data_IF_314202856922
#
_entry.id   IF_314202856922
#
_cell.length_a   1.000
_cell.length_b   1.000
_cell.length_c   1.000
_cell.angle_alpha   90.00
_cell.angle_beta   90.00
_cell.angle_gamma   90.00
#
_symmetry.space_group_name_H-M   'P 1'
#
loop_
_entity.id
_entity.type
_entity.pdbx_description
1 polymer ?
#
# COMPACT_ATOMS: atom_id res chain seq x y z
N UNK A 1 14.28 -4.76 -11.20
CA UNK A 1 13.01 -3.64 -11.71
C UNK A 1 12.89 -3.12 -13.01
N UNK A 2 11.49 -3.17 -13.50
CA UNK A 2 10.91 -2.72 -15.31
C UNK A 2 10.09 -1.99 -14.24
N UNK A 3 9.98 -0.44 -14.85
CA UNK A 3 9.39 0.44 -15.00
C UNK A 3 8.41 0.65 -15.72
N UNK A 4 7.14 0.65 -16.32
CA UNK A 4 6.47 1.41 -17.45
C UNK A 4 5.48 2.00 -17.00
N UNK A 5 5.74 3.07 -18.29
CA UNK A 5 4.76 4.53 -17.78
C UNK A 5 3.80 4.55 -19.44
N UNK A 6 2.58 4.13 -18.35
CA UNK A 6 1.37 4.49 -19.22
C UNK A 6 0.04 4.66 -19.18
N UNK A 7 -0.27 4.86 -17.26
CA UNK A 7 -1.87 4.83 -16.97
C UNK A 7 -2.49 5.87 -16.45
N UNK A 8 -3.84 6.39 -15.93
CA UNK A 8 -4.63 7.08 -15.27
C UNK A 8 -4.31 7.27 -14.12
N UNK A 9 -3.25 7.83 -13.54
CA UNK A 9 -2.65 8.00 -12.19
C UNK A 9 -2.87 6.97 -11.09
N UNK A 10 -2.96 5.71 -11.40
CA UNK A 10 -3.27 4.60 -10.26
C UNK A 10 -2.10 3.23 -10.97
N UNK A 11 -1.20 3.06 -9.82
CA UNK A 11 -0.35 1.92 -10.12
C UNK A 11 -1.04 0.87 -10.54
N UNK A 12 0.13 0.10 -11.37
CA UNK A 12 -0.30 -1.59 -12.03
C UNK A 12 0.75 -2.18 -11.71
N UNK A 13 0.09 -3.29 -11.11
CA UNK A 13 1.54 -4.65 -11.23
C UNK A 13 0.73 -5.58 -12.19
N UNK A 14 1.98 -6.30 -12.87
CA UNK A 14 1.67 -7.60 -13.23
C UNK A 14 2.53 -8.32 -12.58
N UNK A 15 2.06 -9.53 -12.00
CA UNK A 15 2.08 -10.58 -10.67
C UNK A 15 2.99 -11.23 -11.69
N UNK A 16 2.86 -11.84 -12.46
CA UNK A 16 3.98 -12.61 -13.22
C UNK A 16 3.79 -12.61 -14.66
N UNK A 17 5.17 -12.38 -15.51
CA UNK A 17 4.88 -12.09 -17.00
C UNK A 17 5.70 -13.30 -17.08
N UNK A 18 4.99 -14.39 -17.84
CA UNK A 18 5.84 -15.56 -18.56
C UNK A 18 7.25 -15.50 -18.58
N UNK A 19 7.63 -14.65 -19.38
CA UNK A 19 9.04 -14.11 -19.68
C UNK A 19 9.97 -13.82 -18.89
N UNK A 20 9.41 -13.25 -17.50
CA UNK A 20 9.78 -12.87 -16.43
C UNK A 20 9.47 -13.58 -15.07
N UNK A 21 9.59 -14.67 -14.88
CA UNK A 21 9.74 -15.65 -13.75
C UNK A 21 9.86 -14.69 -12.13
N UNK A 22 9.21 -15.01 -11.36
CA UNK A 22 9.38 -13.83 -10.45
C UNK A 22 9.95 -12.88 -10.14
N UNK A 23 9.32 -11.81 -11.45
CA UNK A 23 9.77 -10.62 -11.23
C UNK A 23 8.13 -9.88 -10.44
N UNK A 24 7.99 -9.25 -10.51
CA UNK A 24 6.80 -8.05 -10.46
C UNK A 24 6.78 -6.69 -11.56
N UNK A 25 6.25 -6.45 -12.92
CA UNK A 25 6.28 -5.05 -12.91
C UNK A 25 5.22 -4.12 -12.46
N UNK A 26 5.82 -3.22 -11.69
CA UNK A 26 4.82 -2.10 -11.63
C UNK A 26 4.94 -0.27 -12.61
N UNK A 27 3.79 -0.52 -12.77
CA UNK A 27 3.79 0.95 -13.68
C UNK A 27 3.41 2.16 -12.92
N UNK A 28 4.35 3.11 -13.38
CA UNK A 28 3.83 4.78 -12.74
C UNK A 28 3.06 5.41 -13.91
N UNK A 29 2.81 6.43 -13.53
CA UNK A 29 2.55 7.63 -14.81
C UNK A 29 3.04 8.07 -15.52
N UNK A 30 3.53 8.44 -16.75
CA UNK A 30 4.93 8.27 -17.93
C UNK A 30 5.31 9.85 -17.21
N UNK A 31 4.59 11.18 -16.49
CA UNK A 31 5.02 12.19 -15.75
C UNK A 31 6.08 11.99 -14.87
N UNK A 32 6.16 10.80 -14.17
CA UNK A 32 6.61 10.63 -12.91
C UNK A 32 7.75 9.16 -13.34
N UNK A 33 7.43 8.55 -14.59
CA UNK A 33 8.57 7.58 -14.84
C UNK A 33 10.34 7.92 -14.42
N UNK A 34 10.75 9.08 -14.35
CA UNK A 34 11.87 9.29 -13.47
C UNK A 34 11.67 9.54 -11.92
N UNK A 35 10.74 9.73 -11.67
CA UNK A 35 10.35 10.57 -9.96
C UNK A 35 10.59 9.10 -9.21
N UNK A 36 12.12 8.67 -8.81
CA UNK A 36 13.01 7.93 -7.72
C UNK A 36 12.07 8.06 -6.32
N UNK A 37 11.25 9.14 -6.29
CA UNK A 37 10.57 9.17 -4.94
C UNK A 37 9.00 8.43 -4.62
N UNK A 38 8.82 7.86 -6.08
CA UNK A 38 7.96 7.27 -5.66
C UNK A 38 8.12 5.52 -6.23
N UNK A 39 8.83 5.21 -5.71
CA UNK A 39 9.27 3.96 -5.89
C UNK A 39 8.58 2.97 -4.43
N UNK A 40 8.75 3.94 -3.36
CA UNK A 40 7.79 2.86 -2.08
C UNK A 40 6.27 2.77 -2.67
N UNK A 41 5.73 3.17 -3.41
CA UNK A 41 4.12 3.13 -3.88
C UNK A 41 4.39 1.30 -4.23
N UNK A 42 5.60 0.67 -4.95
CA UNK A 42 5.85 0.05 -5.84
C UNK A 42 5.46 -1.15 -4.42
N UNK A 43 6.07 -0.91 -2.93
CA UNK A 43 5.46 -1.83 -1.71
C UNK A 43 4.20 -2.24 -1.63
N UNK A 44 3.30 -1.53 -1.55
CA UNK A 44 1.65 -1.65 -1.99
C UNK A 44 1.38 -2.64 -2.81
N UNK A 45 1.98 -2.69 -4.35
CA UNK A 45 1.51 -3.45 -5.17
C UNK A 45 2.49 -4.91 -4.96
N UNK A 46 3.48 -5.08 -4.85
CA UNK A 46 4.28 -6.16 -4.09
C UNK A 46 3.63 -7.18 -3.21
N UNK A 47 2.57 -6.59 -2.34
CA UNK A 47 1.83 -6.68 -1.41
C UNK A 47 0.50 -7.50 -1.69
N UNK A 48 0.07 -7.50 -2.88
CA UNK A 48 -0.85 -7.92 -3.42
C UNK A 48 -0.34 -9.34 -3.91
N UNK A 49 0.98 -9.34 -4.22
CA UNK A 49 1.56 -11.09 -4.51
C UNK A 49 1.72 -11.36 -3.63
N UNK A 50 1.95 -11.12 -2.39
CA UNK A 50 1.99 -11.60 -0.87
C UNK A 50 1.19 -12.06 -0.23
N UNK A 51 -0.11 -11.18 -0.08
CA UNK A 51 -1.16 -11.51 -0.44
C UNK A 51 -1.60 -12.51 -0.57
N UNK A 52 -1.56 -13.32 -2.09
CA UNK A 52 -1.77 -14.53 -2.81
C UNK A 52 -0.90 -15.41 -2.44
N UNK A 53 0.04 -15.28 -2.38
CA UNK A 53 0.91 -16.18 -1.51
C UNK A 53 1.25 -16.85 -0.11
N UNK A 54 0.69 -15.98 0.49
CA UNK A 54 -0.08 -16.45 2.22
C UNK A 54 -1.06 -17.17 2.42
N UNK A 55 -2.46 -16.85 0.82
CA UNK A 55 -3.39 -17.10 1.15
C UNK A 55 -4.31 -16.57 2.08
N UNK A 56 -3.97 -15.65 2.60
CA UNK A 56 -4.67 -14.55 3.15
C UNK A 56 -5.94 -14.29 2.99
N UNK A 57 -6.96 -14.52 1.51
CA UNK A 57 -7.69 -14.62 1.32
C UNK A 57 -8.58 -15.73 1.67
N UNK A 58 -7.84 -17.04 1.43
CA UNK A 58 -8.44 -18.15 1.88
C UNK A 58 -8.99 -18.46 3.72
N UNK A 59 -8.11 -17.38 4.10
CA UNK A 59 -7.85 -17.44 5.69
C UNK A 59 -8.73 -16.22 6.29
N UNK A 60 -9.39 -15.68 5.82
CA UNK A 60 -9.98 -13.90 5.82
C UNK A 60 -11.70 -14.70 5.43
N UNK A 61 -11.79 -15.63 4.23
CA UNK A 61 -13.11 -15.43 3.87
C UNK A 61 -14.11 -15.93 4.74
N UNK A 62 -14.25 -16.86 5.30
CA UNK A 62 -15.31 -17.53 6.29
C UNK A 62 -15.42 -16.44 7.50
N UNK A 63 -14.07 -15.43 8.11
CA UNK A 63 -14.46 -14.83 8.89
C UNK A 63 -15.23 -13.22 8.52
N UNK A 64 -15.13 -13.03 7.35
CA UNK A 64 -15.39 -12.23 6.83
C UNK A 64 -17.21 -12.45 6.60
N UNK A 65 -17.55 -13.29 6.31
CA UNK A 65 -19.07 -13.78 5.99
C UNK A 65 -19.55 -14.30 7.34
N UNK A 66 -18.84 -14.67 8.81
CA UNK A 66 -19.83 -14.67 9.97
C UNK A 66 -19.91 -13.23 10.39
N UNK A 67 -18.99 -12.53 9.84
CA UNK A 67 -18.96 -10.61 10.37
C UNK A 67 -20.40 -10.38 9.57
N UNK A 68 -20.67 -9.97 8.22
CA UNK A 68 -21.34 -9.66 7.05
C UNK A 68 -22.40 -10.60 7.95
N UNK A 69 -22.76 -11.81 8.22
CA UNK A 69 -23.68 -12.27 8.68
C UNK A 69 -24.29 -11.31 9.83
N UNK A 70 -23.32 -11.17 10.61
CA UNK A 70 -23.86 -10.73 12.09
C UNK A 70 -24.24 -9.32 11.57
N UNK A 71 -23.61 -8.36 10.69
CA UNK A 71 -24.04 -7.25 10.65
C UNK A 71 -25.31 -7.15 9.51
N UNK A 72 -25.55 -8.04 8.95
CA UNK A 72 -27.01 -8.24 7.94
C UNK A 72 -28.28 -8.75 9.05
N UNK A 73 -27.83 -8.88 10.39
CA UNK A 73 -29.00 -9.21 11.17
C UNK A 73 -29.12 -8.24 11.74
N UNK A 74 -28.23 -7.38 12.34
CA UNK A 74 -28.58 -5.96 12.81
C UNK A 74 -29.11 -5.04 12.01
N UNK A 75 -28.97 -5.30 10.35
CA UNK A 75 -30.26 -4.08 9.87
C UNK A 75 -30.93 -5.49 8.84
N UNK A 76 -31.21 -5.97 9.30
CA UNK A 76 -32.23 -6.48 8.48
C UNK A 76 -33.91 -6.25 8.10
N UNK A 77 -34.27 -5.27 8.78
CA UNK A 77 -35.79 -4.58 7.84
C UNK A 77 -35.11 -4.13 6.68
N UNK A 78 -33.84 -3.51 6.45
CA UNK A 78 -33.29 -2.55 5.49
C UNK A 78 -33.24 -3.68 4.39
N UNK A 79 -32.19 -5.05 4.91
CA UNK A 79 -31.86 -5.88 3.70
C UNK A 79 -33.30 -6.45 3.50
N UNK A 80 -34.26 -6.90 3.95
CA UNK A 80 -35.50 -7.39 3.94
C UNK A 80 -36.21 -6.40 2.53
N UNK A 81 -36.82 -5.23 3.04
CA UNK A 81 -36.92 -3.69 1.85
C UNK A 81 -36.03 -4.41 0.80
N UNK A 82 -34.51 -4.33 0.42
CA UNK A 82 -33.66 -4.32 -0.41
C UNK A 82 -34.08 -5.53 -1.50
N UNK A 83 -34.11 -6.59 -0.57
CA UNK A 83 -33.73 -7.89 -1.25
C UNK A 83 -35.10 -8.85 -1.63
N UNK A 84 -36.27 -7.77 -1.34
CA UNK A 84 -37.87 -8.04 -1.08
C UNK A 84 -38.15 -9.73 -0.21
N UNK A 85 -37.52 -9.91 0.80
CA UNK A 85 -37.52 -11.26 1.75
C UNK A 85 -37.95 -10.72 2.50
N UNK A 86 -38.61 -12.18 3.51
CA UNK A 86 -39.49 -11.86 4.50
C UNK A 86 -39.04 -12.77 5.60
N UNK A 87 -37.11 -12.70 5.52
CA UNK A 87 -36.91 -13.53 7.00
C UNK A 87 -36.41 -12.60 8.27
N UNK A 88 -36.55 -13.67 8.82
CA UNK A 88 -36.21 -13.20 10.59
C UNK A 88 -34.86 -13.69 10.57
N UNK A 89 -34.00 -13.00 11.86
CA UNK A 89 -32.64 -12.97 11.71
C UNK A 89 -32.37 -14.38 11.74
N UNK A 90 -33.19 -15.88 13.01
CA UNK A 90 -32.88 -16.98 12.50
C UNK A 90 -33.27 -18.01 11.13
N UNK A 91 -34.30 -17.48 10.42
CA UNK A 91 -34.42 -17.76 9.11
C UNK A 91 -33.27 -17.57 8.38
N UNK A 92 -32.48 -16.36 8.25
CA UNK A 92 -31.50 -15.37 7.48
C UNK A 92 -29.99 -16.49 8.22
N UNK A 93 -29.79 -17.02 8.91
CA UNK A 93 -28.97 -17.70 9.38
C UNK A 93 -28.84 -19.00 8.62
N UNK A 94 -29.79 -19.74 8.92
CA UNK A 94 -30.37 -21.18 8.75
C UNK A 94 -29.94 -21.21 7.36
N UNK A 95 -30.56 -20.39 6.48
CA UNK A 95 -30.41 -19.85 5.11
C UNK A 95 -29.24 -19.35 4.63
N UNK A 96 -27.86 -19.01 5.03
CA UNK A 96 -26.89 -17.96 4.62
C UNK A 96 -25.90 -18.71 3.38
N UNK A 97 -26.23 -20.47 3.43
CA UNK A 97 -25.73 -20.84 2.63
C UNK A 97 -25.86 -21.19 0.97
N UNK A 98 -27.63 -20.83 1.23
CA UNK A 98 -28.30 -21.55 0.33
C UNK A 98 -28.37 -20.26 -0.83
N UNK A 99 -28.66 -20.79 -2.04
CA UNK A 99 -29.01 -19.86 -2.56
C UNK A 99 -30.34 -19.91 -2.92
N UNK A 100 -31.35 -18.75 -2.74
CA UNK A 100 -30.63 -17.38 -3.03
C UNK A 100 -30.27 -16.19 -2.28
N UNK A 101 -30.38 -16.55 -0.92
CA UNK A 101 -29.74 -15.97 0.14
C UNK A 101 -28.36 -15.58 -0.27
N UNK A 102 -27.72 -16.27 -0.41
CA UNK A 102 -25.83 -16.37 -0.98
C UNK A 102 -25.71 -15.47 -1.70
N UNK A 103 -26.51 -14.91 -2.60
CA UNK A 103 -26.51 -13.76 -3.71
C UNK A 103 -26.81 -12.44 -3.24
N UNK A 104 -27.72 -12.35 -2.34
CA UNK A 104 -27.54 -11.00 -1.90
C UNK A 104 -26.62 -10.59 -1.09
N UNK A 105 -25.48 -11.51 -0.41
CA UNK A 105 -24.60 -10.80 0.31
C UNK A 105 -23.22 -11.08 0.07
N UNK A 106 -23.08 -11.56 -1.26
CA UNK A 106 -22.04 -12.40 -1.80
C UNK A 106 -21.28 -11.01 -2.43
N UNK A 107 -21.84 -9.90 -2.97
CA UNK A 107 -20.88 -8.60 -3.42
C UNK A 107 -20.21 -8.23 -2.47
N UNK A 108 -21.06 -8.09 -0.96
CA UNK A 108 -20.20 -7.67 0.11
C UNK A 108 -19.29 -8.26 0.43
N UNK A 109 -19.33 -9.11 0.35
CA UNK A 109 -18.27 -10.24 0.99
C UNK A 109 -17.26 -9.43 0.14
N UNK A 110 -16.83 -9.85 -1.47
CA UNK A 110 -16.48 -9.52 -2.31
C UNK A 110 -15.77 -7.98 -2.19
N UNK A 111 -16.34 -7.14 -1.85
CA UNK A 111 -15.90 -5.51 -1.19
C UNK A 111 -15.37 -5.78 -0.14
N UNK A 112 -15.64 -6.64 1.40
CA UNK A 112 -14.95 -6.44 2.29
C UNK A 112 -13.79 -7.33 1.88
N UNK A 113 -13.52 -8.30 1.66
CA UNK A 113 -12.43 -8.98 0.79
C UNK A 113 -11.30 -7.84 0.48
N UNK A 114 -11.87 -7.28 -0.33
CA UNK A 114 -11.14 -6.65 -1.61
C UNK A 114 -10.38 -5.41 -0.69
N UNK A 115 -11.21 -4.19 0.31
CA UNK A 115 -10.78 -3.58 1.17
C UNK A 115 -9.75 -4.21 2.41
N UNK A 116 -9.88 -5.45 2.83
CA UNK A 116 -8.87 -5.83 3.48
C UNK A 116 -7.89 -6.36 3.28
N UNK A 117 -7.84 -6.67 1.83
CA UNK A 117 -6.46 -6.76 0.85
C UNK A 117 -5.59 -5.43 0.68
N UNK A 118 -6.24 -4.49 0.25
CA UNK A 118 -5.89 -2.88 0.17
C UNK A 118 -5.42 -2.64 1.51
N UNK A 119 -5.84 -2.44 2.52
CA UNK A 119 -5.30 -2.20 4.00
C UNK A 119 -3.98 -2.77 4.15
N UNK A 120 -4.06 -4.79 4.09
CA UNK A 120 -2.87 -5.35 4.06
C UNK A 120 -1.48 -4.71 3.25
N UNK A 121 -2.10 -4.20 2.00
CA UNK A 121 -1.05 -3.87 0.83
C UNK A 121 -0.13 -2.71 1.64
N UNK A 122 -1.47 -1.90 2.15
CA UNK A 122 -0.69 -0.32 2.98
C UNK A 122 0.15 -1.03 4.12
N UNK A 123 -0.38 -1.48 5.02
CA UNK A 123 0.52 -1.79 5.76
C UNK A 123 1.65 -2.52 5.27
N UNK A 124 1.56 -3.08 4.77
CA UNK A 124 3.09 -3.83 4.34
C UNK A 124 3.89 -3.07 3.23
N UNK A 125 3.63 -2.05 2.77
CA UNK A 125 4.23 -0.73 2.21
C UNK A 125 4.80 -0.04 3.43
N UNK A 126 3.99 -0.02 4.42
CA UNK A 126 4.29 1.29 5.74
C UNK A 126 5.27 0.04 6.09
N UNK A 127 5.61 -0.75 6.74
CA UNK A 127 6.36 -2.04 6.93
C UNK A 127 7.98 -1.56 6.37
N UNK A 128 7.57 -1.75 5.16
CA UNK A 128 8.72 -2.41 3.88
C UNK A 128 9.60 -1.11 3.87
N UNK A 129 8.84 0.43 3.60
CA UNK A 129 9.33 2.06 3.05
C UNK A 129 9.13 2.75 4.08
N UNK A 130 8.70 2.60 5.64
CA UNK A 130 8.12 3.30 6.21
C UNK A 130 7.74 4.87 5.85
N UNK A 131 8.65 5.39 6.27
CA UNK A 131 7.91 7.38 6.21
C UNK A 131 8.02 7.57 4.31
N UNK A 132 9.27 6.70 3.72
CA UNK A 132 9.19 6.77 2.38
C UNK A 132 8.06 6.44 1.84
N UNK A 133 6.83 5.28 2.21
CA UNK A 133 5.70 4.96 1.79
C UNK A 133 4.67 6.44 2.34
N UNK A 134 4.53 6.88 2.75
CA UNK A 134 3.56 7.36 3.57
C UNK A 134 3.86 8.97 2.57
N UNK A 135 5.00 9.70 2.08
CA UNK A 135 5.09 10.80 1.89
C UNK A 135 4.71 10.33 0.07
N UNK A 136 4.90 9.30 -0.28
CA UNK A 136 4.73 8.68 -1.53
C UNK A 136 3.41 8.24 -1.95
N UNK A 137 2.46 7.96 -0.91
CA UNK A 137 1.52 7.76 -0.75
C UNK A 137 0.46 9.44 -1.15
N UNK A 138 0.88 10.11 0.01
CA UNK A 138 0.30 11.41 -0.04
C UNK A 138 0.59 12.65 -1.66
N UNK A 139 2.02 12.24 -1.54
CA UNK A 139 2.36 12.36 -3.26
C UNK A 139 1.25 12.43 -4.42
N UNK A 140 0.73 10.76 -4.38
CA UNK A 140 0.03 10.58 -5.43
C UNK A 140 -1.58 10.75 -5.18
N UNK A 141 -2.05 11.08 -3.94
CA UNK A 141 -3.20 10.53 -3.52
C UNK A 141 -3.85 11.92 -2.54
N UNK A 142 -3.02 12.75 -2.47
CA UNK A 142 -3.51 14.22 -1.31
C UNK A 142 -3.62 15.51 -2.49
N UNK A 143 -4.30 16.71 -2.64
CA UNK A 143 -5.48 16.08 -1.51
C UNK A 143 -6.66 15.02 -2.07
N UNK A 144 -6.81 15.02 -3.27
CA UNK A 144 -7.35 14.23 -4.32
C UNK A 144 -7.62 14.49 -5.16
N UNK A 145 -7.76 13.46 -6.55
CA UNK A 145 -8.57 13.70 -7.80
C UNK A 145 -10.16 13.80 -7.55
N UNK A 146 -10.74 14.40 -8.16
CA UNK A 146 -12.18 14.66 -8.10
C UNK A 146 -12.72 13.43 -8.64
N UNK A 147 -12.80 11.87 -8.19
CA UNK A 147 -13.11 10.80 -8.81
C UNK A 147 -13.53 9.99 -7.47
N UNK A 148 -15.05 9.83 -8.17
CA UNK A 148 -15.44 9.09 -6.76
C UNK A 148 -14.92 7.99 -6.25
N UNK A 149 -14.91 7.38 -5.19
CA UNK A 149 -14.25 6.59 -5.26
C UNK A 149 -14.28 4.68 -5.56
N UNK A 150 -13.98 3.83 -5.45
CA UNK A 150 -13.93 2.55 -5.90
C UNK A 150 -14.63 1.66 -4.65
N UNK A 151 -15.31 0.84 -5.07
CA UNK A 151 -15.83 0.17 -3.88
C UNK A 151 -15.14 -1.01 -2.87
N UNK A 152 -13.94 -0.84 -4.29
CA UNK A 152 -12.69 -2.01 -3.23
C UNK A 152 -11.86 -1.94 -2.52
N UNK A 153 -12.14 -0.52 -2.40
CA UNK A 153 -10.95 0.47 -1.59
C UNK A 153 -11.94 0.88 -0.17
N UNK A 154 -11.41 0.96 1.72
CA UNK A 154 -11.88 1.04 2.24
C UNK A 154 -12.27 3.35 1.63
N UNK A 155 -13.02 3.55 3.02
CA UNK A 155 -13.24 4.75 3.04
C UNK A 155 -11.83 5.50 3.09
N UNK A 156 -10.96 7.06 2.28
CA UNK A 156 -9.99 7.34 1.94
C UNK A 156 -9.36 7.52 3.97
N UNK A 157 -10.09 8.53 4.55
CA UNK A 157 -9.83 9.11 5.85
C UNK A 157 -9.74 7.82 6.81
N UNK A 158 -10.37 6.76 6.61
CA UNK A 158 -10.33 5.86 7.36
C UNK A 158 -9.15 5.12 6.95
N UNK A 159 -8.81 4.74 5.70
CA UNK A 159 -7.49 4.02 4.86
C UNK A 159 -6.49 4.78 5.92
N UNK A 160 -6.06 5.83 5.35
CA UNK A 160 -5.24 6.44 6.25
C UNK A 160 -4.86 6.95 7.38
N UNK A 161 -6.22 6.93 8.46
CA UNK A 161 -5.70 6.93 9.67
C UNK A 161 -5.68 5.20 10.24
N UNK A 162 -5.85 4.27 9.64
CA UNK A 162 -5.13 3.16 9.56
C UNK A 162 -3.68 2.83 9.37
N UNK A 163 -3.49 3.14 8.29
CA UNK A 163 -1.99 3.50 8.03
C UNK A 163 -1.15 4.13 8.95
N UNK A 164 -1.38 5.46 9.53
CA UNK A 164 -0.77 5.93 10.44
C UNK A 164 -1.16 5.08 12.09
N UNK A 165 -1.87 4.00 12.49
CA UNK A 165 -2.33 3.58 13.56
C UNK A 165 -0.96 2.83 13.13
N UNK A 166 -0.94 1.98 12.16
CA UNK A 166 0.43 0.88 12.30
C UNK A 166 1.86 1.73 12.00
N UNK A 167 2.00 2.67 11.40
CA UNK A 167 3.15 3.62 11.19
C UNK A 167 3.81 4.10 12.68
N UNK A 168 2.55 4.80 13.80
CA UNK A 168 2.56 4.93 14.90
C UNK A 168 3.10 3.49 16.10
N UNK A 169 2.51 2.35 15.75
CA UNK A 169 2.32 1.21 16.44
C UNK A 169 4.04 0.75 15.84
N UNK A 170 4.72 0.99 14.87
CA UNK A 170 5.95 0.61 14.44
C UNK A 170 6.94 1.40 14.61
N UNK A 171 6.94 2.66 15.18
CA UNK A 171 7.73 3.82 15.73
C UNK A 171 7.96 4.32 14.31
N UNK A 172 7.26 4.35 13.40
CA UNK A 172 7.65 4.72 11.72
C UNK A 172 7.36 6.14 12.34
N UNK A 173 8.05 7.45 11.70
CA UNK A 173 7.74 8.91 11.63
C UNK A 173 6.71 9.34 10.84
N UNK A 174 5.56 9.88 11.31
CA UNK A 174 4.65 10.04 10.34
C UNK A 174 4.62 11.76 9.98
N UNK A 175 4.53 12.25 8.55
CA UNK A 175 4.47 13.66 8.65
C UNK A 175 3.09 14.35 9.19
N UNK A 176 3.58 16.06 9.26
CA UNK A 176 3.09 16.60 10.27
C UNK A 176 1.86 16.99 9.29
N UNK A 177 0.81 16.93 10.03
CA UNK A 177 -0.39 17.18 9.09
C UNK A 177 -1.04 15.90 8.59
N UNK A 178 -0.53 14.97 8.59
CA UNK A 178 -0.38 14.27 7.16
C UNK A 178 -2.32 13.66 7.19
N UNK A 179 -2.91 13.57 8.15
CA UNK A 179 -3.91 12.91 7.45
C UNK A 179 -5.10 14.11 7.27
N UNK A 180 -4.84 15.41 7.59
CA UNK A 180 -5.39 16.67 7.49
C UNK A 180 -5.19 16.85 5.77
N UNK A 181 -4.32 16.30 5.22
CA UNK A 181 -3.79 16.52 3.96
C UNK A 181 -4.66 15.84 3.13
N UNK A 182 -5.37 14.74 3.40
CA UNK A 182 -6.46 14.05 2.72
C UNK A 182 -8.23 14.59 2.97
N UNK A 183 -8.84 14.03 1.64
CA UNK A 183 -10.31 14.50 2.07
C UNK A 183 -10.85 12.91 1.46
N UNK A 184 -12.64 12.99 1.88
CA UNK A 184 -13.10 11.90 1.74
C UNK A 184 -13.62 12.43 -0.44
N UNK A 185 -13.53 10.82 -0.92
CA UNK A 185 -13.71 11.17 -2.46
C UNK A 185 -15.35 11.43 -1.91
N UNK A 186 -15.94 11.81 -3.14
CA UNK A 186 -17.24 11.46 -3.69
C UNK A 186 -18.28 9.73 -3.34
N UNK A 187 -18.82 9.74 -2.98
CA UNK A 187 -19.15 8.44 -3.29
C UNK A 187 -19.36 7.93 -4.13
N UNK A 188 -19.03 6.32 -4.62
CA UNK A 188 -19.42 5.71 -5.93
C UNK A 188 -21.29 6.30 -6.65
N UNK A 189 -21.08 5.66 -7.71
CA UNK A 189 -22.71 5.66 -8.47
C UNK A 189 -22.80 4.31 -8.44
N UNK A 190 -23.79 3.92 -7.08
CA UNK A 190 -24.01 2.80 -7.16
C UNK A 190 -25.64 2.92 -7.41
N UNK A 191 -26.38 1.27 -7.23
CA UNK A 191 -28.07 1.07 -6.76
C UNK A 191 -27.83 0.92 -5.52
N UNK A 192 -29.43 1.02 -5.31
CA UNK A 192 -29.54 1.43 -3.48
C UNK A 192 -29.21 0.10 -3.03
N UNK A 193 -29.13 -1.09 -3.56
CA UNK A 193 -28.54 -2.44 -3.23
C UNK A 193 -27.12 -2.14 -3.00
N UNK A 194 -26.40 -2.34 -3.63
CA UNK A 194 -25.00 -2.09 -4.36
C UNK A 194 -24.36 -0.95 -2.95
N UNK A 195 -25.48 0.07 -2.63
CA UNK A 195 -24.55 0.77 -1.45
C UNK A 195 -25.22 0.24 -0.48
N UNK A 196 -25.58 -0.26 -0.11
CA UNK A 196 -26.11 -1.24 1.28
C UNK A 196 -25.13 -2.05 1.41
N UNK A 197 -24.59 -2.63 0.38
CA UNK A 197 -23.39 -4.24 0.26
C UNK A 197 -22.41 -3.40 0.65
N UNK A 198 -21.90 -1.96 -0.21
CA UNK A 198 -20.96 -1.30 0.07
C UNK A 198 -21.07 -1.22 1.71
N UNK A 199 -21.90 -0.55 2.55
CA UNK A 199 -21.89 -0.36 3.71
C UNK A 199 -21.69 -1.44 4.71
N UNK A 200 -22.13 -2.70 4.59
CA UNK A 200 -21.95 -3.56 5.18
C UNK A 200 -20.79 -4.04 5.02
N UNK A 201 -19.80 -4.47 4.11
CA UNK A 201 -18.27 -4.30 3.87
C UNK A 201 -17.22 -3.28 4.43
N UNK A 202 -18.00 -1.97 4.02
CA UNK A 202 -17.46 -0.86 5.48
C UNK A 202 -17.46 -1.11 7.18
N UNK A 203 -18.51 -1.70 7.34
CA UNK A 203 -18.95 -1.60 8.70
C UNK A 203 -18.35 -3.31 9.07
N UNK A 204 -17.36 -4.47 8.44
CA UNK A 204 -17.05 -5.26 8.85
C UNK A 204 -15.70 -5.62 8.74
N UNK A 205 -14.76 -4.30 7.76
CA UNK A 205 -13.52 -4.86 7.56
C UNK A 205 -12.96 -3.94 8.75
N UNK A 206 -13.38 -2.95 9.23
CA UNK A 206 -12.25 -2.87 10.50
C UNK A 206 -11.92 -4.24 11.95
N UNK A 207 -12.97 -4.75 11.74
CA UNK A 207 -12.59 -5.89 12.72
C UNK A 207 -11.33 -6.89 12.54
N UNK A 208 -10.98 -6.35 11.13
CA UNK A 208 -9.87 -7.91 10.89
C UNK A 208 -8.33 -6.72 11.21
N UNK A 209 -8.75 -5.58 11.01
CA UNK A 209 -7.41 -4.44 10.73
C UNK A 209 -6.40 -5.09 11.56
N UNK A 210 -6.62 -4.97 12.82
CA UNK A 210 -5.61 -5.60 13.80
C UNK A 210 -4.84 -6.92 13.48
N UNK A 211 -5.19 -7.61 12.86
CA UNK A 211 -4.69 -8.99 12.66
C UNK A 211 -4.28 -9.22 10.51
N UNK A 212 -5.27 -8.16 9.97
CA UNK A 212 -3.62 -7.71 8.46
C UNK A 212 -2.29 -7.02 8.85
N UNK A 213 -2.48 -6.29 10.31
CA UNK A 213 -1.41 -5.04 10.34
C UNK A 213 -0.54 -6.55 10.99
N UNK A 214 -0.84 -6.89 11.48
CA UNK A 214 -0.10 -8.02 12.04
C UNK A 214 0.74 -8.78 11.10
N UNK A 215 -0.36 -9.13 10.38
CA UNK A 215 0.51 -10.40 8.78
C UNK A 215 1.64 -9.38 8.39
N UNK A 216 1.19 -8.50 8.27
CA UNK A 216 1.63 -7.47 7.12
C UNK A 216 3.28 -7.60 7.64
N UNK A 217 3.41 -6.85 9.30
CA UNK A 217 4.57 -6.79 10.04
C UNK A 217 5.13 -7.96 9.89
N UNK A 218 4.66 -9.37 10.60
CA UNK A 218 5.87 -10.32 10.58
C UNK A 218 6.29 -10.48 9.55
N UNK A 219 5.18 -11.37 8.36
CA UNK A 219 5.78 -11.44 6.97
C UNK A 219 6.96 -10.28 6.54
N UNK A 220 7.19 -8.77 6.75
CA UNK A 220 8.40 -7.50 6.53
C UNK A 220 8.95 -8.30 7.41
N UNK A 221 9.32 -8.18 8.35
CA UNK A 221 10.11 -8.50 9.85
C UNK A 221 10.87 -9.96 9.52
N UNK A 222 10.43 -11.39 8.94
CA UNK A 222 10.78 -12.51 8.84
C UNK A 222 11.74 -12.18 7.46
N UNK A 223 11.38 -11.62 6.60
CA UNK A 223 11.57 -11.85 5.02
C UNK A 223 12.86 -10.24 4.24
N UNK A 224 12.80 -9.58 5.13
CA UNK A 224 13.64 -8.28 5.17
C UNK A 224 13.97 -7.49 6.00
N UNK A 225 15.40 -6.84 5.65
CA UNK A 225 15.73 -5.69 7.07
C UNK A 225 14.72 -4.11 6.54
N UNK A 226 13.98 -4.24 8.14
CA UNK A 226 13.41 -2.83 7.71
C UNK A 226 14.43 -1.65 7.85
N UNK A 227 13.98 -0.30 7.29
CA UNK A 227 14.50 0.91 7.49
C UNK A 227 15.03 1.07 8.92
N UNK A 228 16.20 1.74 8.98
CA UNK A 228 16.98 1.75 10.17
C UNK A 228 17.05 3.78 9.87
N UNK A 229 16.61 3.90 11.05
CA UNK A 229 16.35 5.78 11.38
C UNK A 229 18.29 6.21 11.20
N UNK A 230 19.60 5.29 11.67
CA UNK A 230 20.48 5.31 11.99
C UNK A 230 21.45 5.38 10.37
N UNK A 231 20.84 4.74 9.32
CA UNK A 231 21.47 4.21 8.10
C UNK A 231 20.99 5.61 7.24
N UNK A 232 19.58 5.94 7.77
CA UNK A 232 18.75 6.61 6.59
C UNK A 232 19.32 8.28 7.09
N UNK A 233 19.82 8.58 8.06
CA UNK A 233 20.90 9.54 8.38
C UNK A 233 22.11 9.77 7.90
N UNK A 234 22.81 8.45 7.68
CA UNK A 234 24.12 8.15 7.34
C UNK A 234 23.91 8.72 5.38
N UNK A 235 22.74 8.59 5.12
CA UNK A 235 22.33 8.41 3.52
C UNK A 235 22.32 10.01 3.92
N UNK A 236 21.60 10.54 3.98
CA UNK A 236 21.23 12.18 4.20
C UNK A 236 22.22 12.87 4.04
N UNK A 237 22.94 12.97 5.14
CA UNK A 237 24.39 13.82 5.16
C UNK A 237 24.93 13.72 3.69
N UNK A 238 25.30 12.25 3.25
CA UNK A 238 26.06 11.95 1.79
C UNK A 238 25.21 13.07 0.63
N UNK A 239 23.88 12.79 0.72
CA UNK A 239 23.06 13.39 -0.36
C UNK A 239 23.09 14.66 0.17
N UNK A 240 23.18 15.34 1.22
CA UNK A 240 23.45 17.12 1.03
C UNK A 240 24.68 17.56 0.79
N UNK A 241 25.89 16.39 0.61
CA UNK A 241 27.08 16.74 0.01
C UNK A 241 27.02 16.24 -1.92
N UNK A 242 25.51 16.16 -2.32
CA UNK A 242 25.30 15.75 -3.82
C UNK A 242 26.48 14.49 -4.33
N UNK A 243 27.15 14.01 -3.27
CA UNK A 243 27.78 12.41 -3.38
C UNK A 243 26.85 11.38 -3.03
N UNK A 244 26.73 10.33 -4.09
CA UNK A 244 26.29 9.07 -3.89
C UNK A 244 26.34 8.22 -2.16
N UNK A 245 25.38 7.46 -1.79
CA UNK A 245 25.86 6.57 -0.68
C UNK A 245 26.47 5.15 -1.00
N UNK A 246 27.60 5.04 -0.96
CA UNK A 246 27.89 3.36 -0.72
C UNK A 246 27.62 2.55 0.70
N UNK A 247 27.66 1.73 0.68
CA UNK A 247 27.18 0.57 1.58
C UNK A 247 26.22 0.41 1.81
N UNK A 248 24.56 1.03 1.49
CA UNK A 248 23.56 0.97 2.00
C UNK A 248 23.06 -0.68 2.68
N UNK A 249 22.64 -0.32 3.51
CA UNK A 249 21.26 -1.31 4.10
C UNK A 249 20.39 -1.81 3.51
N UNK A 250 19.87 -0.58 2.85
CA UNK A 250 18.31 -1.20 1.85
C UNK A 250 17.77 -0.39 1.68
N UNK A 251 17.21 -0.57 0.23
CA UNK A 251 16.37 0.24 -0.24
C UNK A 251 14.92 0.91 0.13
N UNK A 252 14.88 0.61 1.01
CA UNK A 252 14.28 1.41 2.21
C UNK A 252 14.69 2.46 2.90
N UNK A 253 16.01 2.09 3.27
CA UNK A 253 17.08 3.28 3.85
C UNK A 253 17.37 4.54 2.67
N UNK A 254 17.34 3.87 1.82
CA UNK A 254 18.02 5.18 0.41
C UNK A 254 17.13 6.24 -0.01
N UNK A 255 15.25 5.47 -0.03
CA UNK A 255 14.44 5.90 -0.33
C UNK A 255 13.55 6.91 1.21
N UNK A 256 13.93 6.17 2.27
CA UNK A 256 13.76 7.44 3.22
C UNK A 256 14.79 9.09 3.26
N UNK A 257 16.05 8.46 3.16
CA UNK A 257 17.01 9.70 2.98
C UNK A 257 16.49 10.66 2.07
N UNK A 258 15.98 10.15 0.65
CA UNK A 258 15.47 11.24 -0.52
C UNK A 258 14.32 12.11 0.28
N UNK A 259 13.42 11.48 0.55
CA UNK A 259 12.62 11.67 0.98
C UNK A 259 12.73 13.15 1.80
N UNK A 260 13.72 12.81 3.01
CA UNK A 260 14.04 14.04 3.92
C UNK A 260 14.48 15.02 3.45
N UNK A 261 15.22 15.13 2.36
CA UNK A 261 15.73 16.11 1.64
C UNK A 261 14.92 16.99 0.86
N UNK A 262 13.59 16.30 -0.14
CA UNK A 262 13.04 16.65 -0.38
C UNK A 262 11.79 17.78 -0.05
N UNK A 263 12.06 17.50 1.60
CA UNK A 263 11.23 17.92 2.13
C UNK A 263 11.65 19.29 2.88
N UNK A 264 13.16 19.34 3.05
CA UNK A 264 14.02 20.25 3.40
C UNK A 264 14.22 21.41 1.74
N UNK A 265 12.95 21.93 1.27
CA UNK A 265 12.85 22.20 -0.03
C UNK A 265 14.20 23.76 -0.06
N UNK A 266 14.60 24.76 1.13
CA UNK A 266 15.43 25.46 1.72
C UNK A 266 16.76 24.80 1.56
N UNK A 267 17.37 23.99 1.38
CA UNK A 267 18.70 23.16 1.11
C UNK A 267 19.40 23.49 -0.08
N UNK A 268 18.54 23.93 -1.06
CA UNK A 268 18.88 24.18 -2.42
C UNK A 268 19.10 25.37 -2.89
N UNK A 269 18.49 26.50 -2.29
CA UNK A 269 18.27 28.00 -2.63
C UNK A 269 19.52 28.47 -1.71
N UNK A 270 20.14 27.50 -1.32
CA UNK A 270 21.69 27.60 -0.89
C UNK A 270 22.61 27.53 -1.98
N UNK A 271 22.51 26.95 -2.86
CA UNK A 271 23.64 26.24 -3.61
C UNK A 271 23.72 26.98 -5.20
N UNK A 272 22.84 27.89 -5.50
CA UNK A 272 22.93 29.18 -6.27
C UNK A 272 22.50 28.19 -7.72
N UNK A 273 21.78 27.16 -7.80
CA UNK A 273 21.37 26.53 -9.14
C UNK A 273 20.20 26.87 -9.20
N UNK A 274 19.82 27.01 -10.45
CA UNK A 274 18.09 27.16 -10.79
C UNK A 274 17.45 25.74 -10.35
N UNK A 275 15.96 26.23 -9.80
CA UNK A 275 15.16 24.48 -9.17
C UNK A 275 15.02 23.80 -10.23
N UNK A 276 14.70 23.71 -11.30
CA UNK A 276 14.69 22.83 -12.13
C UNK A 276 15.70 21.79 -12.51
N UNK A 277 16.83 22.32 -12.32
CA UNK A 277 18.11 21.71 -12.69
C UNK A 277 18.63 20.96 -11.21
N UNK A 278 18.17 21.37 -10.16
CA UNK A 278 18.17 20.62 -8.97
C UNK A 278 17.37 19.47 -8.81
N UNK A 279 15.95 19.76 -8.85
CA UNK A 279 15.44 18.37 -8.99
C UNK A 279 15.03 17.15 -10.06
N UNK A 280 15.86 17.61 -10.88
CA UNK A 280 16.85 16.35 -11.85
C UNK A 280 18.15 15.59 -11.56
N UNK A 281 18.88 16.72 -11.19
CA UNK A 281 20.03 15.97 -10.47
C UNK A 281 19.91 15.33 -8.93
N UNK A 282 19.30 15.64 -8.70
CA UNK A 282 18.80 15.16 -7.18
C UNK A 282 17.82 13.80 -7.39
N UNK A 283 16.98 13.87 -8.56
CA UNK A 283 16.88 12.24 -8.90
C UNK A 283 17.31 11.77 -9.34
N UNK A 284 18.49 11.85 -10.05
CA UNK A 284 19.89 11.26 -10.80
C UNK A 284 20.72 11.02 -9.45
N UNK A 285 21.12 11.57 -8.35
CA UNK A 285 21.57 11.13 -7.46
C UNK A 285 21.29 10.36 -6.56
N UNK A 286 19.38 9.95 -6.74
CA UNK A 286 18.71 9.36 -5.69
C UNK A 286 19.19 7.40 -7.00
N UNK A 287 18.75 7.96 -7.98
CA UNK A 287 18.93 6.59 -8.47
C UNK A 287 20.23 6.22 -9.11
N UNK A 288 21.05 6.57 -8.80
CA UNK A 288 23.00 6.29 -8.98
C UNK A 288 23.14 5.21 -7.40
N UNK A 289 22.52 6.22 -6.61
CA UNK A 289 22.63 5.34 -5.09
C UNK A 289 21.92 4.26 -5.33
N UNK A 290 20.76 3.67 -5.69
CA UNK A 290 19.98 2.84 -6.10
C UNK A 290 21.11 1.98 -6.99
N UNK A 291 21.26 2.36 -7.85
CA UNK A 291 22.56 1.50 -8.72
C UNK A 291 23.51 1.03 -8.28
N UNK A 292 24.30 1.70 -6.88
CA UNK A 292 25.70 1.61 -6.24
C UNK A 292 25.38 0.25 -5.45
N UNK A 293 23.91 0.80 -5.12
CA UNK A 293 23.38 -0.45 -4.10
C UNK A 293 23.29 -1.77 -4.69
N UNK A 294 22.41 -1.81 -5.82
CA UNK A 294 21.99 -3.29 -6.11
C UNK A 294 23.76 -4.12 -6.75
N UNK A 295 24.50 -3.08 -7.71
CA UNK A 295 26.01 -3.47 -7.77
C UNK A 295 26.44 -3.96 -6.89
N UNK A 296 26.18 -3.22 -5.30
CA UNK A 296 26.95 -4.29 -4.20
C UNK A 296 26.20 -4.97 -3.45
N UNK A 297 25.26 -5.46 -3.78
CA UNK A 297 24.33 -6.43 -3.59
C UNK A 297 24.71 -7.91 -4.26
N UNK A 298 24.62 -7.70 -6.16
CA UNK A 298 25.00 -8.60 -7.12
C UNK A 298 26.68 -8.74 -6.55
N UNK A 299 27.78 -8.19 -6.26
CA UNK A 299 29.05 -8.26 -5.76
C UNK A 299 28.79 -9.42 -4.88
N UNK A 300 28.60 -9.53 -3.65
CA UNK A 300 28.32 -10.17 -2.66
C UNK A 300 27.84 -11.40 -2.96
N UNK A 301 26.60 -11.49 -3.64
CA UNK A 301 26.04 -12.92 -3.95
C UNK A 301 27.45 -13.87 -4.52
N UNK A 302 27.46 -12.85 -5.86
CA UNK A 302 28.55 -13.40 -6.64
C UNK A 302 29.79 -13.96 -5.63
N UNK A 303 30.38 -12.98 -4.70
CA UNK A 303 31.58 -13.36 -3.49
C UNK A 303 31.15 -14.89 -2.86
N UNK A 304 29.81 -15.01 -2.21
CA UNK A 304 29.41 -16.02 -1.38
C UNK A 304 29.28 -17.23 -2.24
N UNK A 305 28.87 -17.15 -3.24
CA UNK A 305 28.48 -18.47 -4.21
C UNK A 305 30.20 -19.18 -4.68
N UNK A 306 30.90 -18.09 -4.91
CA UNK A 306 32.73 -18.77 -5.43
C UNK A 306 33.11 -18.72 -3.61
N UNK A 307 32.90 -18.56 -2.55
CA UNK A 307 33.42 -19.04 -1.03
C UNK A 307 32.76 -20.38 -0.81
N UNK A 308 31.85 -21.03 -1.18
CA UNK A 308 31.06 -21.94 -0.82
C UNK A 308 31.34 -22.99 -1.74
N UNK A 309 32.16 -23.18 -2.67
CA UNK A 309 33.33 -24.07 -3.67
C UNK A 309 34.71 -24.71 -3.67
N UNK A 310 35.05 -24.01 -1.92
CA UNK A 310 36.04 -24.61 -1.65
C UNK A 310 36.27 -25.26 -0.47
#
# INVERSE_FOLDING_TARGET
MLLSSEWMYIPHSYPSVDVLPGFALVGLPAAESDNALLVPITGHELAHVVWLRLSIKADLDLPVQLALREQICDNLDEYNELFHSSLDASALVAQWDQSPVRETWNTARVFAVRQAEELFSDFLAVALFGTAYLQAFAYLLSPQFLLPRSPEYPPMLRRVQEIVAAAREWRVPVPRSYIESFQEPPDPTLSRTERFQLAMADAVVPRFVVRLRQSAYDHVESSCQRPSNRETIRIYKRFKLLVPAESCRTLADILNAAWRINEKQGLWLRTGAEDRNMTSAFNDLVLKTIEIFDCEEVRQRLEMKNGTEE
#
